data_IF_030643750613
#
_entry.id   IF_030643750613
#
_cell.length_a   1.000
_cell.length_b   1.000
_cell.length_c   1.000
_cell.angle_alpha   90.00
_cell.angle_beta   90.00
_cell.angle_gamma   90.00
#
_symmetry.space_group_name_H-M   'P 1'
#
loop_
_entity.id
_entity.type
_entity.pdbx_description
1 polymer ?
#
# COMPACT_ATOMS: atom_id res chain seq x y z
N UNK A 1 -8.25 61.39 -11.65
CA UNK A 1 -8.44 60.18 -10.62
C UNK A 1 -7.51 60.15 -9.72
N UNK A 2 -8.31 59.91 -8.16
CA UNK A 2 -7.63 60.06 -7.31
C UNK A 2 -6.75 58.92 -6.47
N UNK A 3 -5.77 59.29 -6.28
CA UNK A 3 -4.89 58.36 -5.64
C UNK A 3 -5.43 57.68 -4.92
N UNK A 4 -6.68 57.51 -3.94
CA UNK A 4 -6.86 56.86 -3.19
C UNK A 4 -8.13 55.33 -3.64
N UNK A 5 -8.26 55.93 -4.65
CA UNK A 5 -9.11 54.36 -6.05
C UNK A 5 -7.96 53.85 -6.14
N UNK A 6 -6.23 54.41 -6.78
CA UNK A 6 -5.40 53.14 -7.12
C UNK A 6 -5.09 52.40 -6.09
N UNK A 7 -4.99 53.11 -4.73
CA UNK A 7 -4.24 52.33 -3.48
C UNK A 7 -5.80 51.34 -3.22
N UNK A 8 -6.83 51.30 -3.33
CA UNK A 8 -8.14 51.07 -2.73
C UNK A 8 -8.39 49.49 -3.81
N UNK A 9 -7.91 49.94 -5.12
CA UNK A 9 -7.22 48.73 -6.63
C UNK A 9 -6.62 47.71 -5.93
N UNK A 10 -5.61 48.01 -6.00
CA UNK A 10 -4.55 47.47 -5.77
C UNK A 10 -4.26 46.35 -4.72
N UNK A 11 -5.04 46.69 -3.13
CA UNK A 11 -5.14 46.17 -2.00
C UNK A 11 -6.04 45.04 -3.12
N UNK A 12 -7.34 45.22 -3.39
CA UNK A 12 -8.54 44.66 -3.60
C UNK A 12 -7.60 43.12 -4.51
N UNK A 13 -6.42 43.77 -5.32
CA UNK A 13 -5.92 42.67 -6.14
C UNK A 13 -4.75 41.88 -5.35
N UNK A 14 -4.52 42.36 -4.93
CA UNK A 14 -3.29 41.66 -3.39
C UNK A 14 -4.27 40.53 -2.80
N UNK A 15 -5.03 40.75 -2.16
CA UNK A 15 -6.00 40.22 -1.53
C UNK A 15 -6.94 38.95 -2.27
N UNK A 16 -7.17 39.18 -3.85
CA UNK A 16 -7.67 38.18 -4.49
C UNK A 16 -6.63 36.78 -4.78
N UNK A 17 -5.00 37.82 -5.02
CA UNK A 17 -4.13 36.72 -5.55
C UNK A 17 -3.28 35.87 -4.46
N UNK A 18 -3.89 36.39 -3.10
CA UNK A 18 -3.60 35.94 -1.66
C UNK A 18 -4.46 34.69 -1.55
N UNK A 19 -5.98 34.87 -1.82
CA UNK A 19 -6.81 33.50 -1.76
C UNK A 19 -6.52 32.43 -2.45
N UNK A 20 -6.16 32.10 -3.31
CA UNK A 20 -5.67 31.40 -4.40
C UNK A 20 -4.34 30.54 -3.98
N UNK A 21 -3.58 31.49 -3.38
CA UNK A 21 -2.03 30.81 -2.40
C UNK A 21 -2.12 29.59 -1.41
N UNK A 22 -2.26 28.09 -2.30
CA UNK A 22 -2.73 26.74 -1.52
C UNK A 22 -1.05 26.66 -1.12
N UNK A 23 -0.29 26.68 -0.63
CA UNK A 23 0.58 26.86 0.12
C UNK A 23 0.61 25.61 0.64
N UNK A 24 -0.27 24.73 0.89
CA UNK A 24 -0.70 23.43 1.72
C UNK A 24 -1.11 22.37 0.64
N UNK A 25 -0.77 22.41 -0.72
CA UNK A 25 -0.87 21.20 -1.69
C UNK A 25 -0.45 20.10 -1.64
N UNK A 26 -1.06 18.90 -0.80
CA UNK A 26 -0.92 17.25 -0.64
C UNK A 26 -0.15 17.28 -1.25
N UNK A 27 0.71 16.50 -1.08
CA UNK A 27 1.98 15.63 -2.01
C UNK A 27 1.43 14.79 -2.18
N UNK A 28 1.08 15.33 -4.45
CA UNK A 28 1.02 14.31 -5.20
C UNK A 28 -0.34 15.05 -5.64
N UNK A 29 -0.25 15.32 -7.01
CA UNK A 29 -1.22 16.02 -7.85
C UNK A 29 -2.32 14.56 -8.35
N UNK A 30 -3.58 15.26 -8.50
CA UNK A 30 -4.19 14.06 -9.14
C UNK A 30 -4.53 13.04 -9.96
N UNK A 31 -3.10 13.13 -10.66
CA UNK A 31 -2.51 12.50 -11.59
C UNK A 31 -1.14 12.11 -11.66
N UNK A 32 -0.39 12.09 -10.16
CA UNK A 32 1.09 11.89 -10.01
C UNK A 32 1.51 10.37 -9.49
N UNK A 33 0.38 9.90 -8.90
CA UNK A 33 0.46 8.64 -7.82
C UNK A 33 0.09 7.65 -8.60
N UNK A 34 -1.08 7.21 -9.89
CA UNK A 34 -1.57 6.12 -10.23
C UNK A 34 -0.38 4.82 -11.03
N UNK A 35 0.55 5.33 -11.48
CA UNK A 35 1.73 4.61 -11.72
C UNK A 35 2.84 4.11 -11.63
N UNK A 36 3.44 4.50 -9.84
CA UNK A 36 4.09 4.24 -9.15
C UNK A 36 3.75 2.93 -8.48
N UNK A 37 4.66 1.82 -8.60
CA UNK A 37 4.71 0.53 -7.95
C UNK A 37 4.18 0.47 -6.79
N UNK A 38 2.96 0.38 -6.08
CA UNK A 38 3.32 0.53 -4.42
C UNK A 38 4.53 -0.02 -3.82
N UNK A 39 5.09 0.72 -2.91
CA UNK A 39 6.02 -0.02 -1.85
C UNK A 39 5.59 -0.38 -0.97
N UNK A 40 6.28 -1.89 -0.38
CA UNK A 40 6.17 -2.32 1.13
C UNK A 40 6.14 -1.24 2.31
N UNK A 41 5.11 -0.85 2.95
CA UNK A 41 5.14 -0.20 4.04
C UNK A 41 6.48 -0.70 5.27
N UNK A 42 6.92 0.55 5.68
CA UNK A 42 8.06 0.57 6.93
C UNK A 42 8.25 -0.78 7.95
N UNK A 43 9.81 -1.05 8.01
CA UNK A 43 9.58 -2.15 8.95
C UNK A 43 9.31 -1.76 10.06
N UNK A 44 8.63 -2.19 11.47
CA UNK A 44 8.50 -2.05 12.65
C UNK A 44 8.69 -3.49 13.91
N UNK A 45 8.85 -3.18 14.86
CA UNK A 45 9.03 -4.26 16.14
C UNK A 45 10.88 -4.88 15.88
N UNK A 46 10.69 -5.30 16.74
CA UNK A 46 12.13 -5.75 17.17
C UNK A 46 12.80 -6.59 15.92
N UNK A 47 14.26 -6.24 15.75
CA UNK A 47 14.59 -6.60 14.47
C UNK A 47 14.16 -5.87 13.25
N UNK A 48 13.15 -5.30 13.09
CA UNK A 48 12.31 -4.75 11.57
C UNK A 48 12.23 -5.84 11.19
N UNK A 49 11.15 -6.73 12.02
CA UNK A 49 10.73 -8.75 11.01
C UNK A 49 9.52 -8.01 10.79
N UNK A 50 8.71 -6.78 11.70
CA UNK A 50 7.57 -6.75 11.53
C UNK A 50 7.37 -5.43 10.34
N UNK A 51 5.90 -5.01 9.84
CA UNK A 51 5.02 -4.43 8.77
C UNK A 51 4.33 -3.78 9.66
N UNK A 52 4.15 -2.17 8.87
CA UNK A 52 3.18 -1.19 9.16
C UNK A 52 2.13 -1.64 8.70
N UNK A 53 0.52 -1.75 9.23
CA UNK A 53 -0.02 -1.81 8.50
C UNK A 53 -1.31 -0.53 8.85
N UNK A 54 -0.92 0.28 9.53
CA UNK A 54 -1.82 1.23 10.40
C UNK A 54 -0.40 2.40 10.58
N UNK A 55 -0.80 3.26 11.61
CA UNK A 55 0.17 4.55 11.92
C UNK A 55 0.30 3.68 13.21
N UNK A 56 -0.38 3.30 13.93
CA UNK A 56 -0.03 2.40 15.33
C UNK A 56 -0.56 0.92 15.41
N UNK A 57 -0.11 0.34 13.93
CA UNK A 57 -0.07 -1.19 14.03
C UNK A 57 0.82 -1.43 13.08
N UNK A 58 1.18 -2.23 13.83
CA UNK A 58 2.94 -3.10 13.41
C UNK A 58 2.68 -4.54 14.04
N UNK A 59 2.78 -5.39 12.63
CA UNK A 59 2.33 -7.09 12.29
C UNK A 59 3.89 -7.70 12.56
N UNK A 60 3.44 -8.73 12.77
CA UNK A 60 4.94 -9.58 12.30
C UNK A 60 4.25 -11.13 11.80
N UNK A 61 4.32 -11.76 10.69
CA UNK A 61 3.79 -12.71 10.10
C UNK A 61 3.91 -13.91 10.40
N UNK A 62 4.61 -14.00 11.95
CA UNK A 62 4.87 -15.40 12.82
C UNK A 62 4.34 -14.86 13.90
N UNK A 63 4.59 -13.77 14.84
CA UNK A 63 4.17 -13.70 16.13
C UNK A 63 2.86 -12.59 16.42
N UNK A 64 2.41 -12.31 15.44
CA UNK A 64 0.77 -11.89 15.56
C UNK A 64 1.08 -10.19 15.51
N UNK A 65 0.04 -9.44 15.90
CA UNK A 65 0.01 -8.18 15.36
C UNK A 65 0.03 -7.27 16.97
N UNK A 66 0.46 -6.20 17.12
CA UNK A 66 0.72 -5.17 18.17
C UNK A 66 0.33 -3.95 17.72
N UNK A 67 -1.04 -2.96 18.88
CA UNK A 67 -1.56 -1.95 18.32
C UNK A 67 -1.01 -0.78 19.47
N UNK A 68 -0.75 0.33 19.43
CA UNK A 68 -0.53 1.39 20.02
C UNK A 68 0.57 0.73 21.41
N UNK A 69 1.91 0.28 20.60
CA UNK A 69 2.59 -0.51 21.40
C UNK A 69 4.13 0.17 21.12
N UNK A 70 4.75 0.58 21.45
CA UNK A 70 6.10 0.99 21.27
C UNK A 70 7.09 0.78 19.82
N UNK A 71 6.67 -0.65 19.62
CA UNK A 71 6.87 -0.96 18.32
C UNK A 71 6.21 -0.83 17.15
N UNK A 72 5.26 -0.02 17.65
CA UNK A 72 4.36 0.45 16.27
C UNK A 72 4.12 2.38 16.28
N UNK A 73 5.61 2.45 17.11
CA UNK A 73 5.56 3.80 16.67
C UNK A 73 6.46 4.70 15.96
N UNK A 74 7.14 3.78 15.51
CA UNK A 74 6.89 4.24 14.45
C UNK A 74 6.70 3.98 12.78
N UNK A 75 5.61 3.36 12.71
CA UNK A 75 4.71 3.28 11.31
C UNK A 75 3.71 4.68 11.59
N UNK A 76 3.74 5.87 12.54
CA UNK A 76 3.50 6.90 12.27
C UNK A 76 3.98 8.06 11.31
N UNK A 77 5.45 7.31 11.17
CA UNK A 77 6.55 7.95 10.04
C UNK A 77 5.58 7.90 8.52
N UNK A 78 5.17 6.84 8.72
CA UNK A 78 4.64 6.37 7.22
C UNK A 78 3.45 7.31 6.25
N UNK A 79 3.03 8.24 7.08
CA UNK A 79 1.74 9.26 7.05
C UNK A 79 2.77 10.67 6.22
N UNK A 80 3.97 10.48 6.84
CA UNK A 80 4.92 11.80 6.24
C UNK A 80 5.45 11.67 4.95
N UNK A 81 5.19 9.96 4.61
CA UNK A 81 5.63 9.43 3.22
C UNK A 81 4.63 9.78 2.10
N UNK A 82 4.92 10.94 0.99
CA UNK A 82 4.72 10.94 0.10
C UNK A 82 3.93 9.57 -1.03
N UNK A 83 4.91 8.88 -1.17
CA UNK A 83 4.61 7.72 -1.96
C UNK A 83 3.78 6.76 -0.97
N UNK A 84 2.55 6.25 -1.50
CA UNK A 84 1.88 5.23 -0.79
C UNK A 84 2.57 3.97 -0.62
N UNK A 85 2.01 3.13 0.44
CA UNK A 85 2.76 2.19 0.78
C UNK A 85 1.19 0.55 0.70
N UNK A 86 1.45 -0.23 0.38
CA UNK A 86 0.68 -1.95 0.27
C UNK A 86 1.52 -2.53 0.83
N UNK A 87 0.92 -3.71 1.82
CA UNK A 87 1.52 -4.95 2.01
C UNK A 87 1.12 -5.70 1.53
N UNK A 88 1.74 -6.43 0.61
CA UNK A 88 0.96 -8.00 -0.15
C UNK A 88 0.41 -9.02 1.06
N UNK A 89 -0.42 -9.85 0.21
CA UNK A 89 -1.00 -10.97 1.08
C UNK A 89 -2.57 -11.21 0.54
N UNK A 90 -2.89 -12.33 1.25
CA UNK A 90 -4.40 -12.47 0.95
C UNK A 90 -5.10 -11.56 1.83
N UNK A 91 -6.18 -11.07 0.71
CA UNK A 91 -7.26 -9.73 1.06
C UNK A 91 -8.73 -10.55 1.97
N UNK A 92 -9.31 -9.89 3.55
CA UNK A 92 -9.60 -10.72 4.05
C UNK A 92 -10.57 -9.64 4.46
N UNK A 93 -11.76 -10.22 5.12
CA UNK A 93 -13.11 -9.02 5.79
C UNK A 93 -13.41 -8.31 4.35
N UNK A 94 -14.45 -7.32 4.96
CA UNK A 94 -15.13 -6.68 3.97
C UNK A 94 -14.28 -5.25 3.67
N UNK A 95 -14.03 -4.82 4.97
CA UNK A 95 -13.48 -3.79 4.71
C UNK A 95 -12.12 -3.44 4.25
N UNK A 96 -11.73 -4.31 3.09
CA UNK A 96 -10.48 -3.99 2.07
C UNK A 96 -9.31 -4.36 3.41
N UNK A 97 -8.88 -5.03 4.49
CA UNK A 97 -8.19 -6.23 5.18
C UNK A 97 -7.56 -6.96 3.95
N UNK A 98 -5.97 -6.92 4.81
CA UNK A 98 -5.11 -8.02 4.50
C UNK A 98 -4.82 -9.03 5.58
N UNK A 99 -5.04 -10.26 5.35
CA UNK A 99 -4.56 -11.13 6.26
C UNK A 99 -2.18 -10.56 6.46
N UNK A 100 -2.52 -10.22 8.07
CA UNK A 100 -1.19 -9.81 8.44
C UNK A 100 -0.43 -10.48 9.17
N UNK A 101 -1.30 -11.67 9.79
CA UNK A 101 -0.48 -12.77 10.83
C UNK A 101 -1.27 -14.00 10.56
N UNK A 102 -0.75 -15.05 11.29
CA UNK A 102 -2.11 -15.93 10.83
C UNK A 102 -3.36 -16.21 12.13
N UNK A 103 -4.56 -16.18 11.37
CA UNK A 103 -5.32 -15.98 11.65
C UNK A 103 -5.89 -14.44 11.88
N UNK A 104 -5.38 -13.19 11.62
CA UNK A 104 -5.12 -11.64 12.13
C UNK A 104 -5.51 -11.44 10.48
N UNK A 105 -6.44 -10.45 10.62
CA UNK A 105 -6.96 -9.45 9.31
C UNK A 105 -6.67 -8.18 9.67
N UNK A 106 -6.04 -7.65 9.00
CA UNK A 106 -5.89 -5.93 9.45
C UNK A 106 -6.07 -5.45 8.30
N UNK A 107 -6.83 -4.29 8.74
CA UNK A 107 -6.44 -2.81 7.87
C UNK A 107 -5.63 -1.21 8.59
N UNK A 108 -6.06 -0.15 8.20
CA UNK A 108 -5.38 0.53 8.58
C UNK A 108 -5.86 1.35 9.93
N UNK A 109 -6.69 0.72 10.11
CA UNK A 109 -7.97 1.45 11.06
C UNK A 109 -8.10 0.02 12.46
N UNK A 110 -7.45 -0.99 12.46
CA UNK A 110 -7.41 -1.95 13.39
C UNK A 110 -7.57 -3.36 12.82
N UNK A 111 -7.11 -4.53 13.64
CA UNK A 111 -7.43 -5.79 13.16
C UNK A 111 -8.19 -6.41 14.40
N UNK A 112 -8.58 -7.90 13.27
CA UNK A 112 -9.64 -8.46 13.89
C UNK A 112 -9.14 -9.74 13.59
N UNK A 113 -9.79 -10.81 13.98
CA UNK A 113 -9.30 -11.86 14.20
C UNK A 113 -10.09 -12.65 12.96
N UNK A 114 -9.85 -13.62 12.07
CA UNK A 114 -10.04 -13.87 10.82
C UNK A 114 -9.59 -15.38 10.10
N UNK A 115 -10.34 -16.09 10.45
CA UNK A 115 -9.92 -17.36 10.12
C UNK A 115 -9.39 -18.37 8.59
N UNK A 116 -10.52 -16.74 7.76
CA UNK A 116 -9.42 -17.15 6.55
C UNK A 116 -8.02 -16.69 6.24
N UNK A 117 -7.26 -16.31 7.21
CA UNK A 117 -5.78 -15.60 7.49
C UNK A 117 -5.10 -16.91 8.23
N UNK A 118 -5.61 -18.01 8.90
CA UNK A 118 -5.14 -19.62 9.29
C UNK A 118 -4.37 -19.71 7.74
N UNK A 119 -2.92 -19.68 7.72
CA UNK A 119 -2.36 -20.43 6.62
C UNK A 119 -3.05 -22.57 6.59
N UNK A 120 -3.91 -22.94 5.96
CA UNK A 120 -3.36 -23.77 5.35
C UNK A 120 -1.97 -23.96 4.77
N UNK A 121 -1.53 -25.41 5.23
CA UNK A 121 0.32 -24.67 4.97
C UNK A 121 0.54 -25.11 3.33
N UNK A 122 1.20 -24.52 3.06
CA UNK A 122 1.90 -23.81 1.06
C UNK A 122 1.45 -22.95 0.66
N UNK A 123 1.64 -21.62 0.64
CA UNK A 123 2.09 -20.63 -0.26
C UNK A 123 3.28 -19.77 -0.13
N UNK A 124 4.62 -20.80 -0.37
CA UNK A 124 5.96 -19.94 -0.30
C UNK A 124 5.76 -18.39 -0.80
N UNK A 125 6.49 -17.39 -0.21
CA UNK A 125 6.53 -16.11 -1.46
C UNK A 125 7.01 -16.16 -2.40
N UNK A 126 6.13 -16.54 -3.40
CA UNK A 126 6.41 -16.57 -4.65
C UNK A 126 6.73 -14.84 -5.36
N UNK A 127 7.59 -14.37 -5.72
CA UNK A 127 8.02 -13.16 -6.13
C UNK A 127 7.21 -12.58 -7.10
N UNK A 128 7.25 -11.07 -7.44
CA UNK A 128 6.69 -10.30 -8.53
C UNK A 128 7.16 -11.27 -9.86
N UNK A 129 5.72 -11.94 -10.28
CA UNK A 129 5.96 -12.84 -11.68
C UNK A 129 4.72 -11.93 -11.92
N UNK A 130 5.13 -11.05 -13.50
CA UNK A 130 3.48 -10.07 -13.51
C UNK A 130 2.91 -11.49 -14.40
N UNK A 131 1.74 -10.77 -14.74
CA UNK A 131 0.59 -11.48 -15.75
C UNK A 131 1.22 -12.24 -16.94
N UNK A 132 2.48 -12.20 -17.47
CA UNK A 132 3.21 -13.05 -18.46
C UNK A 132 3.25 -14.19 -18.64
N UNK A 133 3.40 -14.03 -17.25
CA UNK A 133 4.49 -16.01 -16.59
C UNK A 133 3.70 -16.92 -16.19
N UNK A 134 2.57 -16.41 -16.19
CA UNK A 134 1.41 -17.79 -15.45
C UNK A 134 1.06 -18.16 -17.60
N UNK A 135 0.80 -17.53 -18.26
CA UNK A 135 0.40 -17.94 -19.48
C UNK A 135 1.68 -19.07 -20.28
N UNK A 136 2.70 -18.31 -20.03
CA UNK A 136 4.15 -18.78 -20.76
C UNK A 136 4.26 -20.19 -19.93
N UNK A 137 3.92 -20.51 -18.63
CA UNK A 137 4.17 -22.02 -18.23
C UNK A 137 2.95 -22.61 -18.54
N UNK A 138 2.19 -22.21 -18.64
CA UNK A 138 0.80 -22.77 -19.15
C UNK A 138 1.10 -23.10 -20.89
N UNK A 139 1.75 -22.86 -21.44
CA UNK A 139 2.22 -23.07 -22.79
C UNK A 139 2.85 -23.77 -23.36
N UNK A 140 4.32 -23.42 -21.90
CA UNK A 140 4.76 -25.00 -21.88
C UNK A 140 4.83 -26.15 -21.57
N UNK A 141 3.78 -25.97 -20.62
CA UNK A 141 2.88 -27.68 -20.44
C UNK A 141 2.44 -28.16 -21.81
N UNK A 142 1.47 -27.42 -22.18
CA UNK A 142 0.57 -27.62 -23.75
C UNK A 142 1.76 -28.11 -24.29
N UNK A 143 2.74 -27.48 -25.13
CA UNK A 143 3.76 -28.03 -25.52
C UNK A 143 5.02 -29.48 -25.39
N UNK A 144 4.94 -29.48 -24.13
CA UNK A 144 5.63 -30.60 -23.15
C UNK A 144 4.64 -31.74 -23.59
N UNK A 145 2.93 -31.76 -23.65
CA UNK A 145 2.32 -33.09 -23.51
C UNK A 145 2.03 -32.96 -24.94
N UNK A 146 1.90 -32.18 -25.77
CA UNK A 146 1.61 -32.41 -27.51
C UNK A 146 3.03 -32.94 -28.02
N UNK A 147 4.51 -32.45 -27.57
CA UNK A 147 5.49 -33.34 -27.98
C UNK A 147 5.45 -34.92 -27.36
N UNK A 148 5.33 -35.04 -25.95
CA UNK A 148 5.05 -36.24 -25.38
C UNK A 148 3.73 -37.50 -26.57
N UNK A 149 2.94 -36.82 -26.86
CA UNK A 149 1.78 -37.44 -27.54
C UNK A 149 2.53 -38.04 -29.06
N UNK A 150 2.99 -37.27 -29.57
CA UNK A 150 3.32 -37.07 -31.13
C UNK A 150 4.94 -38.38 -31.03
N UNK A 151 5.60 -38.57 -29.69
CA UNK A 151 6.01 -39.68 -29.87
C UNK A 151 5.99 -41.54 -29.74
N UNK A 152 4.81 -40.94 -29.61
CA UNK A 152 3.90 -42.73 -29.72
C UNK A 152 2.92 -43.02 -30.59
N UNK A 153 3.05 -41.94 -31.31
CA UNK A 153 2.53 -42.75 -33.01
C UNK A 153 3.56 -42.79 -34.12
#
# INVERSE_FOLDING_TARGET
MSGATLYVSLLCFLSICSACYISNCPVGGKRSLIDAPARKCMACGPGDRGRCFGPSICCTGGLGCSMGSPEATSCMEENYIATPCENGGRACGSAGGICAAPGVCCNSEGCSTDLSCLADEESEPEGSEGPGGDLLRKLLHLTRKHLANRIHQ
#
